data_IF_117350293822
#
_entry.id   IF_117350293822
#
_cell.length_a   1.000
_cell.length_b   1.000
_cell.length_c   1.000
_cell.angle_alpha   90.00
_cell.angle_beta   90.00
_cell.angle_gamma   90.00
#
_symmetry.space_group_name_H-M   'P 1'
#
loop_
_entity.id
_entity.type
_entity.pdbx_description
1 polymer ?
#
# COMPACT_ATOMS: atom_id res chain seq x y z
N UNK A 1 13.22 2.48 -10.27
CA UNK A 1 12.95 3.36 -9.50
C UNK A 1 12.59 3.28 -7.97
N UNK A 2 11.86 4.26 -7.46
CA UNK A 2 11.98 4.62 -5.94
C UNK A 2 10.65 4.89 -5.77
N UNK A 3 9.70 4.73 -5.72
CA UNK A 3 8.38 4.99 -4.80
C UNK A 3 8.00 5.23 -3.59
N UNK A 4 7.75 5.82 -3.02
CA UNK A 4 7.19 6.33 -1.39
C UNK A 4 5.60 5.02 -1.24
N UNK A 5 6.49 4.53 0.05
CA UNK A 5 5.79 3.51 0.92
C UNK A 5 4.62 4.55 1.87
N UNK A 6 3.30 4.53 2.46
CA UNK A 6 2.97 4.90 3.26
C UNK A 6 2.01 4.08 4.03
N UNK A 7 2.54 3.47 5.12
CA UNK A 7 1.64 2.55 5.68
C UNK A 7 0.79 3.78 7.02
N UNK A 8 -0.40 2.85 6.82
CA UNK A 8 -1.59 4.04 7.22
C UNK A 8 -2.48 2.96 8.36
N UNK A 9 -3.21 2.93 9.03
CA UNK A 9 -4.55 2.36 10.02
C UNK A 9 -5.60 3.24 9.66
N UNK A 10 -6.02 2.68 8.56
CA UNK A 10 -7.69 2.72 8.53
C UNK A 10 -8.92 3.14 9.39
N UNK A 11 -9.56 3.48 9.28
CA UNK A 11 -10.69 2.94 10.11
C UNK A 11 -10.42 4.32 11.95
N UNK A 12 -9.65 4.84 11.87
CA UNK A 12 -8.82 4.96 13.70
C UNK A 12 -8.10 6.65 12.87
N UNK A 13 -7.99 7.00 14.15
CA UNK A 13 -7.45 8.17 14.41
C UNK A 13 -5.60 8.19 15.87
N UNK A 14 -5.96 6.34 15.71
CA UNK A 14 -4.90 6.22 16.97
C UNK A 14 -4.55 5.12 16.06
N UNK A 15 -2.38 4.64 16.77
CA UNK A 15 -1.69 3.83 15.39
C UNK A 15 -1.95 2.93 16.27
N UNK A 16 -2.01 1.41 15.75
CA UNK A 16 -2.36 0.20 16.08
C UNK A 16 -3.92 -0.40 16.49
N UNK A 17 -4.37 0.41 16.00
CA UNK A 17 -5.86 0.16 16.03
C UNK A 17 -6.27 0.06 14.57
N UNK A 18 -7.87 0.07 13.89
CA UNK A 18 -8.36 0.00 12.71
C UNK A 18 -8.07 -1.06 11.38
N UNK A 19 -7.77 -0.94 10.32
CA UNK A 19 -7.00 -1.73 9.44
C UNK A 19 -5.55 -1.46 8.58
N UNK A 20 -4.48 -2.24 9.10
CA UNK A 20 -3.71 -1.44 8.82
C UNK A 20 -3.63 -1.55 7.02
N UNK A 21 -3.05 -0.72 6.21
CA UNK A 21 -2.76 -1.25 4.48
C UNK A 21 -1.59 0.07 4.38
N UNK A 22 -1.10 0.13 2.87
CA UNK A 22 -0.15 0.28 2.35
C UNK A 22 -0.81 1.24 1.57
N UNK A 23 0.20 2.44 1.30
CA UNK A 23 -0.55 3.21 -0.02
C UNK A 23 0.80 3.83 -0.73
N UNK A 24 0.29 4.18 -1.94
CA UNK A 24 1.89 3.61 -2.66
C UNK A 24 1.75 4.88 -3.78
N UNK A 25 1.60 6.26 -4.04
CA UNK A 25 1.27 7.16 -4.90
C UNK A 25 2.52 6.98 -6.15
N UNK A 26 2.65 6.68 -7.36
CA UNK A 26 3.10 6.42 -8.49
C UNK A 26 2.67 7.38 -9.63
N UNK A 27 3.46 7.59 -10.70
CA UNK A 27 3.61 8.05 -11.73
C UNK A 27 2.63 7.19 -13.12
N UNK A 28 2.75 6.26 -12.78
CA UNK A 28 1.43 5.11 -13.66
C UNK A 28 1.99 4.06 -12.89
N UNK A 29 1.04 2.88 -13.24
CA UNK A 29 0.71 1.74 -12.81
C UNK A 29 2.09 0.72 -13.01
N UNK A 30 2.43 -0.12 -12.55
CA UNK A 30 3.21 -1.30 -13.21
C UNK A 30 2.62 -2.70 -13.62
N UNK A 31 3.21 -3.56 -14.33
CA UNK A 31 2.24 -4.61 -14.78
C UNK A 31 1.23 -5.36 -13.45
N UNK A 32 0.36 -5.77 -13.40
CA UNK A 32 -0.49 -6.41 -12.27
C UNK A 32 -0.22 -7.74 -11.45
N UNK A 33 1.37 -7.81 -12.37
CA UNK A 33 2.04 -9.18 -11.63
C UNK A 33 2.55 -8.87 -10.31
N UNK A 34 3.59 -7.59 -11.24
CA UNK A 34 4.49 -6.72 -9.91
C UNK A 34 3.66 -6.31 -9.11
N UNK A 35 2.36 -5.64 -9.43
CA UNK A 35 1.39 -5.09 -8.17
C UNK A 35 1.01 -5.91 -7.36
N UNK A 36 1.12 -7.01 -7.69
CA UNK A 36 0.40 -8.51 -6.80
C UNK A 36 1.72 -8.77 -5.89
N UNK A 37 2.65 -8.60 -6.50
CA UNK A 37 3.71 -9.26 -6.12
C UNK A 37 4.83 -8.40 -4.63
N UNK A 38 4.21 -7.08 -5.06
CA UNK A 38 4.50 -5.77 -3.98
C UNK A 38 3.33 -5.85 -3.12
N UNK A 39 1.70 -6.30 -3.30
CA UNK A 39 1.14 -6.40 -2.28
C UNK A 39 1.15 -7.51 -1.64
N UNK A 40 1.87 -8.73 -2.03
CA UNK A 40 2.36 -9.37 -0.96
C UNK A 40 3.01 -9.79 -0.61
N UNK A 41 4.37 -8.94 -0.68
CA UNK A 41 5.85 -8.87 0.22
C UNK A 41 5.12 -7.74 1.40
N UNK A 42 4.41 -7.00 1.51
CA UNK A 42 3.56 -5.84 2.47
C UNK A 42 3.35 -6.36 3.15
N UNK A 43 2.54 -7.47 2.86
CA UNK A 43 2.19 -8.62 3.71
C UNK A 43 1.25 -7.75 4.57
N UNK A 44 -0.19 -7.04 3.74
CA UNK A 44 -0.55 -6.10 5.35
C UNK A 44 -1.91 -6.56 4.51
N UNK A 45 -3.27 -6.14 4.80
CA UNK A 45 -4.90 -6.30 4.49
C UNK A 45 -4.69 -6.00 3.13
N UNK A 46 -4.19 -5.00 2.85
CA UNK A 46 -4.37 -4.22 1.15
C UNK A 46 -3.57 -3.21 1.32
N UNK A 47 -3.29 -3.39 -0.42
CA UNK A 47 -2.00 -1.94 -0.69
C UNK A 47 -3.00 -1.09 -1.66
N UNK A 48 -3.05 -0.09 -1.60
CA UNK A 48 -3.49 0.93 -2.59
C UNK A 48 -2.25 1.50 -3.43
N UNK A 49 -2.59 1.12 -4.82
CA UNK A 49 -1.55 1.68 -5.87
C UNK A 49 -2.41 3.37 -6.41
N UNK A 50 -1.44 4.19 -6.11
CA UNK A 50 -2.41 5.45 -6.73
C UNK A 50 -1.97 6.12 -7.92
N UNK A 51 -2.32 6.34 -9.35
CA UNK A 51 -1.56 7.24 -10.00
C UNK A 51 -2.23 8.68 -10.43
#
# INVERSE_FOLDING_TARGET
MRTPIFQIDAFTNRRFAGNPAAVMPMDRFLDDATLQAIAAENNLAETAFLV
#
